data_IF_977198140376
#
_entry.id   IF_977198140376
#
_cell.length_a   1.000
_cell.length_b   1.000
_cell.length_c   1.000
_cell.angle_alpha   90.00
_cell.angle_beta   90.00
_cell.angle_gamma   90.00
#
_symmetry.space_group_name_H-M   'P 1'
#
loop_
_entity.id
_entity.type
_entity.pdbx_description
1 polymer ?
#
# COMPACT_ATOMS: atom_id res chain seq x y z
N UNK A 1 35.00 -22.33 8.33
CA UNK A 1 34.67 -22.97 8.13
C UNK A 1 34.75 -22.94 6.10
N UNK A 2 34.85 -23.50 5.60
CA UNK A 2 35.42 -23.44 4.27
C UNK A 2 35.17 -24.42 3.55
N UNK A 3 34.59 -23.52 2.52
CA UNK A 3 33.51 -24.01 0.97
C UNK A 3 34.61 -25.14 0.37
N UNK A 4 34.38 -26.25 0.01
CA UNK A 4 34.99 -27.00 -1.46
C UNK A 4 33.79 -27.26 -2.51
N UNK A 5 34.21 -27.29 -3.82
CA UNK A 5 33.09 -27.54 -4.82
C UNK A 5 34.28 -28.81 -5.66
N UNK A 6 33.66 -29.24 -6.28
CA UNK A 6 33.73 -30.04 -7.84
C UNK A 6 33.87 -31.31 -7.64
N UNK A 7 33.20 -32.11 -7.95
CA UNK A 7 33.01 -32.94 -9.50
C UNK A 7 34.20 -34.16 -9.78
N UNK A 8 34.05 -34.91 -11.21
CA UNK A 8 33.11 -35.87 -11.58
C UNK A 8 33.46 -37.16 -11.42
N UNK A 9 32.76 -38.42 -11.64
CA UNK A 9 32.96 -39.15 -12.42
C UNK A 9 31.76 -40.53 -13.12
N UNK A 10 32.68 -40.83 -14.47
CA UNK A 10 31.39 -41.28 -15.27
C UNK A 10 32.01 -42.64 -15.08
N UNK A 11 30.55 -43.57 -15.64
CA UNK A 11 30.86 -45.00 -15.80
C UNK A 11 29.12 -45.41 -16.30
N UNK A 12 28.71 -45.30 -17.29
CA UNK A 12 28.54 -46.29 -18.49
C UNK A 12 28.10 -47.88 -18.50
N UNK A 13 26.96 -48.12 -18.96
CA UNK A 13 26.48 -49.32 -19.59
C UNK A 13 25.34 -49.96 -19.09
N UNK A 14 24.04 -49.76 -19.90
CA UNK A 14 23.58 -50.71 -20.73
C UNK A 14 21.81 -50.30 -21.14
N UNK A 15 21.90 -50.30 -22.66
CA UNK A 15 20.76 -50.34 -23.33
C UNK A 15 20.74 -51.38 -24.22
N UNK A 16 19.16 -52.70 -24.33
CA UNK A 16 19.39 -52.77 -25.65
C UNK A 16 17.47 -52.76 -25.68
N UNK A 17 17.76 -51.74 -26.92
CA UNK A 17 16.16 -51.45 -27.92
C UNK A 17 15.53 -52.30 -28.48
N UNK A 18 14.44 -51.84 -28.60
CA UNK A 18 13.21 -52.45 -30.11
C UNK A 18 12.17 -51.19 -29.80
N UNK A 19 12.43 -49.97 -30.23
CA UNK A 19 11.52 -50.27 -32.01
C UNK A 19 9.97 -50.65 -31.90
N UNK A 20 9.07 -49.89 -32.40
CA UNK A 20 8.60 -48.66 -33.30
C UNK A 20 6.98 -48.85 -33.77
N UNK A 21 7.02 -47.36 -34.31
CA UNK A 21 6.39 -46.41 -34.71
C UNK A 21 4.50 -46.61 -34.44
N UNK A 22 3.36 -45.45 -34.10
CA UNK A 22 3.98 -44.34 -35.28
C UNK A 22 2.37 -44.25 -35.61
N UNK A 23 1.99 -42.24 -35.61
CA UNK A 23 0.82 -42.36 -36.31
C UNK A 23 -0.13 -41.48 -35.19
N UNK A 24 -0.52 -40.17 -35.76
CA UNK A 24 -1.36 -39.02 -35.09
C UNK A 24 -2.89 -39.66 -35.36
N UNK A 25 -3.56 -38.70 -35.08
CA UNK A 25 -4.51 -37.60 -35.00
C UNK A 25 -5.56 -37.69 -33.77
N UNK A 26 -5.77 -36.16 -33.82
CA UNK A 26 -6.96 -35.56 -32.75
C UNK A 26 -8.18 -36.05 -33.00
N UNK A 27 -8.62 -35.87 -31.43
CA UNK A 27 -9.75 -34.91 -31.01
C UNK A 27 -9.70 -34.57 -30.05
N UNK A 28 -10.03 -33.05 -30.12
CA UNK A 28 -10.59 -31.82 -28.98
C UNK A 28 -11.87 -32.50 -27.98
N UNK A 29 -11.78 -32.41 -26.95
CA UNK A 29 -12.79 -31.61 -26.39
C UNK A 29 -12.73 -31.92 -24.51
N UNK A 30 -13.00 -31.17 -23.64
CA UNK A 30 -12.99 -29.80 -23.65
C UNK A 30 -12.70 -28.92 -22.59
N UNK A 31 -12.66 -27.67 -22.51
CA UNK A 31 -12.75 -26.68 -21.58
C UNK A 31 -12.61 -26.84 -19.80
N UNK A 32 -11.37 -27.08 -19.66
CA UNK A 32 -10.31 -27.02 -18.19
C UNK A 32 -11.43 -25.64 -17.83
N UNK A 33 -12.38 -25.33 -17.26
CA UNK A 33 -12.72 -23.88 -16.11
C UNK A 33 -11.58 -23.79 -15.51
N UNK A 34 -10.57 -23.01 -15.82
CA UNK A 34 -9.77 -22.34 -14.79
C UNK A 34 -11.34 -20.57 -14.75
N UNK A 35 -12.02 -21.33 -13.75
CA UNK A 35 -12.40 -20.28 -13.13
C UNK A 35 -11.58 -19.82 -12.45
N UNK A 36 -11.79 -18.39 -11.79
CA UNK A 36 -10.72 -17.27 -11.00
C UNK A 36 -11.54 -17.83 -9.87
N UNK A 37 -10.99 -18.23 -8.58
CA UNK A 37 -11.47 -18.16 -7.50
C UNK A 37 -12.69 -17.34 -6.73
N UNK A 38 -12.21 -16.00 -7.68
CA UNK A 38 -13.09 -15.09 -7.25
C UNK A 38 -14.59 -14.95 -8.22
N UNK A 39 -14.47 -15.61 -9.24
CA UNK A 39 -15.46 -15.52 -10.08
C UNK A 39 -16.46 -16.49 -9.59
N UNK A 40 -16.24 -17.72 -8.86
CA UNK A 40 -17.04 -18.46 -7.84
C UNK A 40 -17.44 -18.13 -7.18
N UNK A 41 -16.98 -17.41 -6.55
CA UNK A 41 -17.54 -16.63 -4.81
C UNK A 41 -18.73 -15.29 -5.47
N UNK A 42 -18.51 -14.86 -6.53
CA UNK A 42 -19.03 -13.85 -7.04
C UNK A 42 -20.59 -14.45 -7.53
N UNK A 43 -20.96 -15.40 -7.70
CA UNK A 43 -21.88 -15.98 -8.85
C UNK A 43 -23.02 -17.15 -7.49
N UNK A 44 -24.07 -15.94 -7.81
CA UNK A 44 -25.26 -15.96 -7.35
C UNK A 44 -25.47 -17.54 -6.66
N UNK A 45 -25.24 -18.74 -6.98
CA UNK A 45 -25.35 -19.86 -6.53
C UNK A 45 -24.25 -20.87 -5.61
N UNK A 46 -23.44 -20.21 -5.30
CA UNK A 46 -22.31 -20.50 -4.69
C UNK A 46 -22.66 -20.00 -2.92
N UNK A 47 -23.77 -21.49 -2.54
CA UNK A 47 -23.51 -21.51 -1.38
C UNK A 47 -22.32 -21.46 -0.23
N UNK A 48 -21.46 -21.23 -1.11
CA UNK A 48 -19.71 -21.64 -0.35
C UNK A 48 -19.72 -20.15 0.78
N UNK A 49 -20.07 -20.95 2.27
CA UNK A 49 -19.16 -20.31 3.30
C UNK A 49 -17.61 -19.85 3.33
N UNK A 50 -17.47 -18.49 3.10
CA UNK A 50 -16.19 -18.19 2.77
C UNK A 50 -15.22 -18.80 4.39
N UNK A 51 -14.26 -19.36 4.35
CA UNK A 51 -13.39 -19.65 5.29
C UNK A 51 -12.86 -18.33 5.91
N UNK A 52 -13.06 -18.33 7.59
CA UNK A 52 -13.08 -17.07 8.40
C UNK A 52 -11.58 -16.64 8.29
N UNK A 53 -11.20 -15.66 7.35
CA UNK A 53 -10.08 -15.39 7.88
C UNK A 53 -10.01 -14.20 8.73
N UNK A 54 -8.33 -14.10 9.88
CA UNK A 54 -8.35 -12.79 10.76
C UNK A 54 -8.88 -11.14 9.91
N UNK A 55 -8.71 -11.33 8.73
CA UNK A 55 -8.55 -10.18 7.74
C UNK A 55 -10.70 -9.94 8.00
N UNK A 56 -11.46 -11.06 7.88
CA UNK A 56 -12.60 -10.79 7.76
C UNK A 56 -13.41 -10.85 9.23
N UNK A 57 -12.41 -11.45 10.25
CA UNK A 57 -12.72 -11.05 11.83
C UNK A 57 -12.61 -9.58 11.61
N UNK A 58 -11.70 -9.00 11.58
CA UNK A 58 -11.12 -7.55 11.58
C UNK A 58 -12.14 -6.94 11.30
N UNK A 59 -12.48 -7.07 9.68
CA UNK A 59 -13.69 -6.35 9.29
C UNK A 59 -15.03 -6.06 9.26
N UNK A 60 -15.09 -7.57 10.22
CA UNK A 60 -16.62 -7.93 10.83
C UNK A 60 -16.44 -6.48 12.42
N UNK A 61 -15.77 -7.03 13.03
CA UNK A 61 -15.36 -6.09 13.70
C UNK A 61 -15.84 -4.43 13.75
N UNK A 62 -14.38 -3.97 12.53
CA UNK A 62 -15.00 -3.06 12.29
C UNK A 62 -16.21 -2.28 11.99
N UNK A 63 -16.76 -3.08 10.78
CA UNK A 63 -18.58 -3.15 10.75
C UNK A 63 -19.67 -3.16 12.17
N UNK A 64 -19.00 -3.68 13.25
CA UNK A 64 -19.76 -3.62 14.73
C UNK A 64 -19.34 -2.40 14.97
N UNK A 65 -18.26 -1.74 15.29
CA UNK A 65 -17.80 -0.86 16.23
C UNK A 65 -18.74 0.39 15.32
N UNK A 66 -18.70 0.55 13.98
CA UNK A 66 -19.49 1.20 13.16
C UNK A 66 -20.89 1.75 13.11
N UNK A 67 -21.22 0.53 13.30
CA UNK A 67 -22.99 0.55 13.46
C UNK A 67 -23.18 0.82 15.23
N UNK A 68 -22.46 0.27 15.82
CA UNK A 68 -22.51 0.65 17.08
C UNK A 68 -22.27 2.05 17.53
N UNK A 69 -21.30 2.83 16.57
CA UNK A 69 -21.02 4.58 17.10
C UNK A 69 -21.85 4.86 16.06
N UNK A 70 -22.79 4.90 15.15
CA UNK A 70 -23.80 5.41 14.65
C UNK A 70 -24.97 5.42 15.41
N UNK A 71 -25.13 3.96 15.89
CA UNK A 71 -26.73 3.74 16.59
C UNK A 71 -26.30 5.00 18.14
N UNK A 72 -25.31 5.20 18.59
CA UNK A 72 -24.80 5.92 20.13
C UNK A 72 -24.95 7.62 19.34
N UNK A 73 -24.83 8.10 17.81
CA UNK A 73 -24.94 10.04 17.47
C UNK A 73 -26.17 9.87 16.67
N UNK A 74 -26.96 9.00 16.55
CA UNK A 74 -28.05 9.03 16.50
C UNK A 74 -29.01 9.04 17.28
N UNK A 75 -29.59 10.25 17.59
CA UNK A 75 -30.92 11.22 17.88
C UNK A 75 -32.13 9.96 18.15
N UNK A 76 -32.01 9.00 19.03
CA UNK A 76 -33.92 8.60 19.15
C UNK A 76 -34.80 9.56 20.32
N UNK A 77 -36.04 9.72 19.10
CA UNK A 77 -37.31 10.00 19.41
C UNK A 77 -37.51 9.53 20.81
N UNK A 78 -38.32 10.34 21.85
CA UNK A 78 -38.65 10.48 22.88
C UNK A 78 -38.05 10.19 23.71
N UNK A 79 -36.44 10.27 24.24
CA UNK A 79 -35.95 9.88 24.88
C UNK A 79 -35.07 11.13 25.70
N UNK A 80 -35.16 11.33 27.11
CA UNK A 80 -34.46 12.49 27.82
C UNK A 80 -33.24 12.96 27.53
N UNK A 81 -32.76 13.97 26.80
CA UNK A 81 -31.46 14.39 26.57
C UNK A 81 -30.73 14.08 27.53
N UNK A 82 -29.83 13.30 26.82
CA UNK A 82 -28.53 12.75 27.93
C UNK A 82 -27.46 13.95 28.33
N UNK A 83 -26.92 13.65 29.78
CA UNK A 83 -26.05 14.95 30.33
C UNK A 83 -24.74 15.48 29.25
N UNK A 84 -24.42 15.99 28.90
CA UNK A 84 -23.56 16.47 28.37
C UNK A 84 -22.01 15.75 28.71
N UNK A 85 -21.76 15.63 30.09
CA UNK A 85 -20.79 14.38 30.29
C UNK A 85 -21.42 13.23 29.93
N UNK A 86 -22.00 12.58 29.93
CA UNK A 86 -22.83 11.16 29.11
C UNK A 86 -22.23 11.53 27.61
N UNK A 87 -22.78 12.20 27.18
CA UNK A 87 -22.13 12.44 25.56
C UNK A 87 -20.94 12.52 25.39
N UNK A 88 -20.03 13.06 26.53
CA UNK A 88 -18.61 13.27 25.91
C UNK A 88 -18.20 11.93 26.13
N UNK A 89 -18.31 11.11 26.99
CA UNK A 89 -17.59 10.50 27.75
C UNK A 89 -17.40 9.01 26.77
N UNK A 90 -19.55 8.93 25.97
CA UNK A 90 -19.52 7.84 24.86
C UNK A 90 -19.22 8.17 23.60
N UNK A 91 -18.45 9.73 23.19
CA UNK A 91 -17.91 10.29 22.18
C UNK A 91 -16.49 9.56 21.85
N UNK A 92 -16.03 9.87 23.31
CA UNK A 92 -14.55 9.05 22.99
C UNK A 92 -14.37 8.02 23.03
N UNK A 93 -15.31 7.18 23.87
CA UNK A 93 -15.02 5.64 24.00
C UNK A 93 -15.67 5.18 22.63
N UNK A 94 -16.66 5.67 22.19
CA UNK A 94 -16.96 4.80 20.84
C UNK A 94 -16.06 5.55 19.66
N UNK A 95 -15.21 6.67 19.52
CA UNK A 95 -13.90 7.25 18.41
C UNK A 95 -12.99 6.56 18.72
N UNK A 96 -12.47 5.82 20.36
CA UNK A 96 -11.48 5.19 20.54
C UNK A 96 -11.94 3.51 20.18
N UNK A 97 -12.86 2.92 20.19
CA UNK A 97 -12.70 1.71 19.54
C UNK A 97 -13.06 1.56 18.43
N UNK A 98 -14.14 2.36 17.73
CA UNK A 98 -14.01 2.56 15.91
C UNK A 98 -12.62 2.93 15.43
N UNK A 99 -11.92 3.38 15.84
CA UNK A 99 -10.13 3.73 16.10
C UNK A 99 -9.75 2.59 15.58
N UNK A 100 -9.60 1.77 17.18
CA UNK A 100 -8.82 0.87 17.59
C UNK A 100 -9.11 -0.59 16.69
N UNK A 101 -10.13 -0.20 15.83
CA UNK A 101 -10.84 -1.50 14.93
C UNK A 101 -10.43 -1.20 13.74
N UNK A 102 -10.10 0.21 13.35
CA UNK A 102 -9.70 0.48 12.12
C UNK A 102 -7.75 0.05 11.91
N UNK A 103 -7.38 -0.21 13.45
CA UNK A 103 -6.01 -0.42 13.46
C UNK A 103 -5.79 -1.94 13.16
N UNK A 104 -6.92 -2.29 13.59
CA UNK A 104 -6.98 -4.45 13.33
C UNK A 104 -7.30 -4.41 12.19
N UNK A 105 -7.79 -3.72 11.35
CA UNK A 105 -7.57 -3.31 10.15
C UNK A 105 -6.72 -3.55 9.24
N UNK A 106 -6.17 -2.31 9.70
CA UNK A 106 -4.72 -2.21 9.04
C UNK A 106 -3.94 -2.96 9.18
N UNK A 107 -3.38 -3.72 10.49
CA UNK A 107 -2.44 -4.53 10.83
C UNK A 107 -2.89 -5.70 9.91
N UNK A 108 -4.06 -6.33 9.36
CA UNK A 108 -3.55 -7.73 9.10
C UNK A 108 -3.79 -7.18 7.57
N UNK A 109 -3.96 -5.95 6.63
CA UNK A 109 -3.33 -5.53 5.84
C UNK A 109 -1.97 -5.32 6.00
N UNK A 110 -1.08 -4.98 6.64
CA UNK A 110 0.13 -4.81 6.41
C UNK A 110 0.85 -6.35 6.51
N UNK A 111 0.05 -7.39 7.50
CA UNK A 111 0.45 -8.70 7.06
C UNK A 111 0.31 -9.53 6.22
N UNK A 112 -0.79 -9.58 5.96
CA UNK A 112 -0.90 -9.48 4.14
C UNK A 112 -0.24 -9.32 2.96
N UNK A 113 0.08 -8.25 3.06
CA UNK A 113 1.18 -7.38 2.67
C UNK A 113 2.44 -8.16 2.33
N UNK A 114 3.13 -8.11 3.83
CA UNK A 114 4.23 -8.53 3.59
C UNK A 114 4.61 -10.21 3.32
N UNK A 115 3.45 -10.65 3.80
CA UNK A 115 3.13 -12.42 3.12
C UNK A 115 3.33 -12.43 1.73
N UNK A 116 2.73 -11.10 0.94
CA UNK A 116 2.46 -11.59 -0.30
C UNK A 116 3.85 -11.23 -0.82
N UNK A 117 4.64 -10.14 -0.26
CA UNK A 117 6.41 -9.72 -0.53
C UNK A 117 7.05 -10.81 -0.30
N UNK A 118 7.24 -11.59 0.76
CA UNK A 118 7.75 -12.69 0.94
C UNK A 118 7.63 -14.12 -0.24
N UNK A 119 6.31 -13.97 -0.75
CA UNK A 119 6.18 -15.32 -1.83
C UNK A 119 6.21 -14.68 -3.25
N UNK A 120 6.58 -12.98 -3.49
CA UNK A 120 6.83 -12.61 -4.72
C UNK A 120 8.09 -11.57 -4.33
N UNK A 121 9.19 -12.08 -4.26
CA UNK A 121 10.27 -11.50 -3.90
C UNK A 121 10.61 -10.34 -4.99
N UNK A 122 10.65 -10.99 -6.06
CA UNK A 122 11.16 -10.22 -7.37
C UNK A 122 10.00 -9.13 -7.77
N UNK A 123 9.05 -9.50 -7.78
CA UNK A 123 7.39 -8.37 -7.73
C UNK A 123 7.95 -7.08 -7.42
N UNK A 124 7.97 -8.03 -5.49
CA UNK A 124 8.42 -6.91 -4.37
C UNK A 124 9.53 -5.80 -4.74
N UNK A 125 10.43 -6.04 -4.99
CA UNK A 125 11.83 -5.81 -5.44
C UNK A 125 11.24 -4.53 -6.21
N UNK A 126 10.94 -5.08 -7.19
CA UNK A 126 10.76 -4.50 -8.76
C UNK A 126 9.83 -2.90 -8.21
N UNK A 127 8.79 -3.72 -7.48
CA UNK A 127 7.71 -2.09 -6.94
C UNK A 127 8.72 -1.22 -5.81
N UNK A 128 9.66 -1.58 -5.26
CA UNK A 128 10.48 -0.92 -4.16
C UNK A 128 11.60 0.09 -4.47
N UNK A 129 12.06 -0.62 -5.90
CA UNK A 129 13.05 0.67 -6.49
C UNK A 129 12.19 1.51 -7.66
N UNK A 130 10.91 1.16 -7.59
CA UNK A 130 9.90 2.59 -8.73
C UNK A 130 9.67 3.28 -8.09
N UNK A 131 9.48 2.90 -6.50
CA UNK A 131 9.13 3.74 -5.57
C UNK A 131 9.89 4.55 -5.05
N UNK A 132 11.28 3.92 -4.90
CA UNK A 132 12.41 5.22 -4.36
C UNK A 132 12.65 5.85 -5.72
N UNK A 133 12.59 5.27 -6.64
CA UNK A 133 12.79 6.30 -7.98
C UNK A 133 12.25 7.35 -8.23
N UNK A 134 10.71 6.99 -7.76
CA UNK A 134 9.81 8.11 -7.67
C UNK A 134 10.33 9.03 -6.70
N UNK A 135 10.54 8.33 -5.18
CA UNK A 135 10.97 9.75 -4.35
C UNK A 135 12.16 10.24 -4.74
N UNK A 136 13.23 9.81 -5.83
CA UNK A 136 13.77 10.17 -5.64
C UNK A 136 13.92 11.59 -6.65
N UNK A 137 13.14 11.05 -7.64
CA UNK A 137 12.61 12.20 -8.80
C UNK A 137 12.30 13.72 -8.10
N UNK A 138 11.68 13.66 -6.70
CA UNK A 138 10.58 14.66 -5.83
C UNK A 138 11.96 15.50 -5.36
N UNK A 139 12.71 14.25 -4.62
CA UNK A 139 13.63 15.09 -3.71
C UNK A 139 14.91 15.86 -4.96
N UNK A 140 15.01 15.63 -6.15
CA UNK A 140 15.60 16.27 -6.97
C UNK A 140 15.12 17.57 -7.57
N UNK A 141 13.47 17.24 -7.33
CA UNK A 141 12.62 18.58 -7.81
C UNK A 141 12.59 19.76 -6.38
N UNK A 142 12.59 19.16 -5.10
CA UNK A 142 12.68 19.88 -3.98
C UNK A 142 13.67 20.77 -3.81
N UNK A 143 14.92 20.13 -4.35
CA UNK A 143 16.56 20.41 -4.17
C UNK A 143 16.64 21.41 -5.20
N UNK A 144 16.21 21.20 -6.46
CA UNK A 144 16.24 22.21 -7.43
C UNK A 144 15.47 23.57 -7.26
N UNK A 145 14.37 23.38 -6.98
CA UNK A 145 13.46 24.73 -6.36
C UNK A 145 14.32 25.33 -4.74
N UNK A 146 15.19 24.77 -4.23
CA UNK A 146 15.93 25.37 -3.04
C UNK A 146 16.65 26.15 -3.70
N UNK A 147 17.42 25.91 -4.39
CA UNK A 147 18.69 25.88 -5.26
C UNK A 147 18.66 27.22 -6.13
N UNK A 148 17.20 27.10 -6.70
CA UNK A 148 17.16 28.74 -7.26
C UNK A 148 16.61 29.50 -6.47
N UNK A 149 15.97 29.32 -5.04
CA UNK A 149 15.59 30.33 -4.63
C UNK A 149 16.86 30.53 -3.68
N UNK A 150 17.80 30.18 -3.58
CA UNK A 150 19.16 30.63 -2.96
C UNK A 150 19.74 31.74 -3.90
N UNK A 151 19.53 31.03 -5.03
CA UNK A 151 20.50 32.02 -6.15
C UNK A 151 19.97 33.33 -6.11
N UNK A 152 18.50 33.37 -6.58
CA UNK A 152 17.59 34.54 -6.87
C UNK A 152 17.76 35.11 -5.40
N UNK A 153 18.31 35.28 -3.98
CA UNK A 153 18.74 35.78 -3.12
C UNK A 153 19.98 36.39 -2.94
N UNK A 154 21.07 35.30 -3.32
CA UNK A 154 22.68 36.13 -3.79
C UNK A 154 22.47 36.63 -5.08
N UNK A 155 21.48 36.65 -6.08
CA UNK A 155 21.76 37.39 -7.00
C UNK A 155 20.99 39.35 -6.27
N UNK A 156 20.42 39.13 -5.45
CA UNK A 156 19.08 40.21 -5.10
C UNK A 156 20.39 40.87 -3.95
N UNK A 157 21.23 40.57 -3.21
CA UNK A 157 22.43 40.56 -2.33
C UNK A 157 23.42 40.74 -3.55
N UNK A 158 23.79 40.96 -4.34
CA UNK A 158 25.05 41.37 -5.33
C UNK A 158 24.79 42.41 -5.85
N UNK A 159 23.21 42.81 -5.76
CA UNK A 159 23.22 44.43 -6.12
C UNK A 159 24.00 45.45 -5.40
N UNK A 160 24.20 46.30 -5.79
CA UNK A 160 25.13 47.29 -4.97
C UNK A 160 24.16 48.38 -4.28
N UNK A 161 23.95 48.21 -3.35
CA UNK A 161 23.33 49.80 -2.67
C UNK A 161 24.11 51.12 -2.89
N UNK A 162 22.99 51.82 -4.23
CA UNK A 162 23.22 53.06 -4.37
C UNK A 162 22.84 54.17 -3.59
N UNK A 163 24.38 54.77 -2.84
CA UNK A 163 24.51 55.37 -1.83
C UNK A 163 23.27 56.67 -2.59
N UNK A 164 22.29 57.30 -2.55
CA UNK A 164 21.71 58.09 -3.18
C UNK A 164 22.63 59.78 -3.25
N UNK A 165 22.54 60.80 -3.90
CA UNK A 165 23.47 61.73 -3.66
C UNK A 165 23.11 62.66 -2.85
N UNK A 166 23.93 62.86 -2.09
CA UNK A 166 23.72 64.44 -1.42
C UNK A 166 23.41 65.62 -2.25
N UNK A 167 22.30 66.13 -2.26
CA UNK A 167 22.13 67.68 -3.10
C UNK A 167 22.47 68.32 -2.29
N UNK A 168 23.20 69.39 -1.92
CA UNK A 168 23.49 70.42 -1.25
C UNK A 168 22.26 71.57 -2.48
N UNK A 169 21.59 72.55 -1.45
CA UNK A 169 21.15 73.58 -1.16
C UNK A 169 19.75 73.89 -2.61
N UNK A 170 18.66 73.94 -1.50
CA UNK A 170 18.29 75.06 -1.79
C UNK A 170 17.14 76.21 -0.66
N UNK A 171 17.82 77.11 -0.08
CA UNK A 171 16.76 77.73 1.09
C UNK A 171 15.94 78.74 0.54
N UNK A 172 14.54 78.62 -0.03
CA UNK A 172 13.43 79.17 -0.77
C UNK A 172 13.66 80.27 -0.04
N UNK A 173 13.25 81.62 -0.54
CA UNK A 173 12.30 82.84 -0.57
C UNK A 173 11.36 82.09 -0.68
#
# INVERSE_FOLDING_TARGET
>A
MSYFLNEPGTSTGDTPNVFSQGGSSQTEQGTGMNEDPVDRLLSEDSEVKLPETPLGSAMDNLMAQWNQLLAQVTSQIGHTVPTSDHIKELAEFSVRQFKDACLEVNGEFCRVATEWKLRHPEEANTEEVADLESTIQRQNFLLAKTKERIQERLNISSIPQQVPPNNPENPGC
#
